data_IF_001638198801
#
_entry.id   IF_001638198801
#
_cell.length_a   1.000
_cell.length_b   1.000
_cell.length_c   1.000
_cell.angle_alpha   90.00
_cell.angle_beta   90.00
_cell.angle_gamma   90.00
#
_symmetry.space_group_name_H-M   'P 1'
#
loop_
_entity.id
_entity.type
_entity.pdbx_description
1 polymer ?
#
# COMPACT_ATOMS: atom_id res chain seq x y z
N UNK A 1 50.05 11.49 19.42
CA UNK A 1 50.31 9.44 19.90
C UNK A 1 49.98 8.88 18.98
N UNK A 2 50.19 8.43 17.65
CA UNK A 2 49.59 7.74 16.76
C UNK A 2 48.79 6.89 17.07
N UNK A 3 48.45 6.15 16.22
CA UNK A 3 48.11 4.71 15.85
C UNK A 3 47.15 4.11 14.76
N UNK A 4 46.88 4.54 13.65
CA UNK A 4 47.26 3.50 12.53
C UNK A 4 45.99 2.27 12.95
N UNK A 5 45.49 2.41 11.23
CA UNK A 5 45.86 1.29 10.33
C UNK A 5 45.37 -0.11 10.66
N UNK A 6 43.85 -0.94 10.59
CA UNK A 6 44.02 -1.72 9.69
C UNK A 6 43.20 -2.03 7.94
N UNK A 7 43.40 -1.57 7.31
CA UNK A 7 42.48 -2.11 6.06
C UNK A 7 42.77 -4.00 6.06
N UNK A 8 41.62 -4.12 5.47
CA UNK A 8 41.68 -5.63 5.23
C UNK A 8 40.84 -5.54 4.14
N UNK A 9 41.83 -5.75 3.05
CA UNK A 9 41.07 -5.81 1.92
C UNK A 9 41.28 -7.42 2.00
N UNK A 10 39.56 -8.26 2.09
CA UNK A 10 39.51 -9.70 1.13
C UNK A 10 38.96 -9.41 -0.36
N UNK A 11 39.86 -10.15 -1.37
CA UNK A 11 40.13 -10.28 -2.31
C UNK A 11 39.31 -11.55 -2.99
N UNK A 12 38.33 -12.13 -3.02
CA UNK A 12 37.67 -13.16 -3.54
C UNK A 12 37.40 -13.47 -5.15
N UNK A 13 38.65 -14.19 -5.49
CA UNK A 13 38.43 -13.95 -7.07
C UNK A 13 37.56 -15.51 -7.00
N UNK A 14 36.80 -15.44 -8.60
CA UNK A 14 36.86 -16.94 -8.82
C UNK A 14 35.31 -18.05 -8.68
N UNK A 15 34.53 -17.84 -9.45
CA UNK A 15 34.10 -19.38 -10.43
C UNK A 15 33.05 -18.79 -11.15
N UNK A 16 33.08 -19.08 -12.97
CA UNK A 16 32.23 -19.09 -13.60
C UNK A 16 31.63 -20.41 -13.85
N UNK A 17 30.12 -19.99 -13.78
CA UNK A 17 29.58 -21.18 -13.71
C UNK A 17 28.00 -21.43 -14.85
N UNK A 18 29.03 -21.34 -16.18
CA UNK A 18 27.85 -21.23 -17.35
C UNK A 18 26.95 -23.20 -16.93
N UNK A 19 25.55 -22.70 -17.50
CA UNK A 19 24.88 -23.45 -17.64
C UNK A 19 22.90 -23.28 -17.98
N UNK A 20 23.45 -23.29 -19.64
CA UNK A 20 22.00 -22.96 -20.40
C UNK A 20 21.27 -24.17 -20.14
N UNK A 21 19.97 -24.22 -20.35
CA UNK A 21 19.06 -25.08 -20.82
C UNK A 21 17.83 -24.30 -21.35
N UNK A 22 17.70 -24.49 -22.49
CA UNK A 22 16.93 -24.33 -23.55
C UNK A 22 15.55 -25.00 -23.06
N UNK A 23 14.93 -24.58 -23.27
CA UNK A 23 13.36 -25.35 -22.48
C UNK A 23 12.15 -24.74 -23.84
N UNK A 24 12.08 -24.85 -24.87
CA UNK A 24 10.69 -24.60 -25.66
C UNK A 24 9.80 -25.63 -25.22
N UNK A 25 8.75 -24.67 -24.96
CA UNK A 25 7.29 -25.29 -24.59
C UNK A 25 6.41 -24.65 -25.62
N UNK A 26 5.66 -25.51 -26.45
CA UNK A 26 4.73 -25.30 -27.69
C UNK A 26 3.25 -25.36 -26.97
N UNK A 27 2.97 -24.11 -27.64
CA UNK A 27 2.09 -23.65 -27.32
C UNK A 27 0.52 -24.82 -28.31
N UNK A 28 0.24 -25.52 -28.02
CA UNK A 28 -1.10 -26.61 -28.96
C UNK A 28 -1.97 -25.47 -29.30
N UNK A 29 -2.43 -24.97 -30.36
CA UNK A 29 -3.74 -24.51 -31.25
C UNK A 29 -4.41 -25.54 -31.38
N UNK A 30 -4.82 -26.04 -31.15
CA UNK A 30 -6.70 -26.80 -31.54
C UNK A 30 -6.95 -26.17 -32.39
N UNK A 31 -7.36 -25.80 -33.63
CA UNK A 31 -8.69 -25.38 -34.02
C UNK A 31 -9.63 -26.33 -34.97
N UNK A 32 -10.72 -26.75 -34.77
CA UNK A 32 -11.99 -27.24 -35.06
C UNK A 32 -13.13 -26.95 -33.91
N UNK A 33 -13.80 -26.48 -34.78
CA UNK A 33 -14.78 -27.05 -35.93
C UNK A 33 -15.90 -27.68 -35.92
N UNK A 34 -16.99 -26.61 -36.08
CA UNK A 34 -18.29 -27.03 -36.60
C UNK A 34 -19.59 -26.89 -35.24
N UNK A 35 -20.50 -26.64 -35.01
CA UNK A 35 -22.06 -26.85 -34.91
C UNK A 35 -22.78 -27.07 -34.57
N UNK A 36 -23.77 -25.76 -34.85
CA UNK A 36 -24.85 -25.45 -33.89
C UNK A 36 -26.28 -26.35 -34.31
N UNK A 37 -26.93 -26.51 -33.20
CA UNK A 37 -28.22 -26.36 -33.69
C UNK A 37 -29.05 -25.36 -32.10
N UNK A 38 -30.20 -24.52 -33.01
CA UNK A 38 -31.03 -24.33 -32.33
C UNK A 38 -32.15 -24.86 -31.96
N UNK A 39 -32.55 -24.26 -30.26
CA UNK A 39 -33.53 -24.98 -29.29
C UNK A 39 -34.20 -24.40 -28.80
N UNK A 40 -35.00 -23.76 -29.23
CA UNK A 40 -36.84 -23.45 -28.74
C UNK A 40 -36.25 -23.27 -27.66
N UNK A 41 -36.59 -22.00 -26.68
CA UNK A 41 -37.25 -21.28 -25.29
C UNK A 41 -38.73 -22.08 -24.90
N UNK A 42 -39.14 -22.37 -23.68
CA UNK A 42 -40.35 -21.41 -23.39
C UNK A 42 -40.15 -20.82 -22.22
N UNK A 43 -40.95 -20.20 -22.21
CA UNK A 43 -41.25 -18.57 -20.81
C UNK A 43 -41.69 -19.53 -20.14
N UNK A 44 -41.14 -19.02 -18.79
CA UNK A 44 -41.11 -19.18 -17.09
C UNK A 44 -40.65 -17.73 -16.48
N UNK A 45 -42.09 -17.37 -16.11
CA UNK A 45 -42.34 -16.21 -15.08
C UNK A 45 -42.14 -16.92 -13.94
N UNK A 46 -40.58 -16.84 -12.70
CA UNK A 46 -40.86 -17.14 -11.83
C UNK A 46 -39.81 -15.52 -10.92
N UNK A 47 -40.78 -14.91 -10.75
CA UNK A 47 -39.91 -13.66 -9.99
C UNK A 47 -39.33 -14.57 -8.41
N UNK A 48 -37.92 -14.38 -7.91
CA UNK A 48 -37.69 -14.63 -6.60
C UNK A 48 -37.79 -13.39 -5.64
N UNK A 49 -38.15 -13.38 -4.49
CA UNK A 49 -38.82 -13.01 -3.80
C UNK A 49 -38.04 -12.14 -3.11
N UNK A 50 -38.26 -10.63 -2.43
CA UNK A 50 -37.42 -9.65 -2.00
C UNK A 50 -37.06 -9.88 -1.06
N UNK A 51 -35.44 -10.23 -0.77
CA UNK A 51 -34.66 -10.11 0.08
C UNK A 51 -34.68 -9.20 0.81
N UNK A 52 -34.80 -8.56 2.06
CA UNK A 52 -35.18 -7.70 3.40
C UNK A 52 -33.51 -7.19 3.26
N UNK A 53 -33.30 -6.15 2.88
CA UNK A 53 -31.71 -5.60 2.96
C UNK A 53 -31.86 -5.41 4.91
N UNK A 54 -30.83 -5.95 5.36
CA UNK A 54 -31.07 -5.54 6.88
C UNK A 54 -30.59 -3.79 6.79
N UNK A 55 -31.79 -3.21 7.57
CA UNK A 55 -31.08 -1.63 7.77
C UNK A 55 -29.95 -1.49 8.70
N UNK A 56 -28.89 -1.00 7.58
CA UNK A 56 -27.88 -0.46 8.41
C UNK A 56 -28.24 0.34 9.57
N UNK A 57 -28.59 -0.20 10.92
CA UNK A 57 -28.54 1.69 12.49
C UNK A 57 -27.28 1.95 12.71
N UNK A 58 -27.31 3.07 11.75
CA UNK A 58 -26.85 4.32 11.85
C UNK A 58 -26.33 4.58 13.36
N UNK A 59 -25.58 4.40 14.61
CA UNK A 59 -25.97 4.75 15.49
C UNK A 59 -24.99 6.20 15.76
N UNK A 60 -26.37 6.67 16.40
CA UNK A 60 -25.85 8.08 16.26
C UNK A 60 -24.60 8.80 17.20
N UNK A 61 -24.65 9.60 16.35
CA UNK A 61 -22.97 10.70 17.11
C UNK A 61 -23.27 10.78 18.85
N UNK A 62 -22.88 10.11 19.39
CA UNK A 62 -22.84 11.07 20.82
C UNK A 62 -21.72 12.29 20.43
N UNK A 63 -22.67 13.21 20.90
CA UNK A 63 -21.82 14.79 20.85
C UNK A 63 -20.75 14.63 22.21
N UNK A 64 -19.54 14.78 21.66
CA UNK A 64 -18.33 15.22 22.74
C UNK A 64 -17.16 15.72 22.08
N UNK A 65 -16.94 16.55 22.34
CA UNK A 65 -15.33 17.34 21.80
C UNK A 65 -14.43 16.18 21.81
N UNK A 66 -14.22 15.06 20.92
CA UNK A 66 -13.20 14.17 20.82
C UNK A 66 -12.86 14.58 19.88
N UNK A 67 -11.66 14.87 19.72
CA UNK A 67 -10.52 14.78 18.35
C UNK A 67 -11.36 14.20 17.27
N UNK A 68 -11.19 14.60 16.18
CA UNK A 68 -12.30 14.25 14.75
C UNK A 68 -11.12 13.00 14.14
N UNK A 69 -11.67 11.36 14.55
CA UNK A 69 -10.90 10.13 14.26
C UNK A 69 -10.69 10.66 12.93
N UNK A 70 -9.31 10.17 12.46
CA UNK A 70 -8.42 10.56 10.89
C UNK A 70 -8.95 9.22 10.51
N UNK A 71 -8.78 8.23 10.82
CA UNK A 71 -8.99 6.92 10.39
C UNK A 71 -8.86 5.57 11.68
N UNK A 72 -9.63 4.19 11.22
CA UNK A 72 -9.49 3.03 12.01
C UNK A 72 -8.20 2.56 11.82
N UNK A 73 -7.74 1.82 12.83
CA UNK A 73 -6.22 1.50 13.08
C UNK A 73 -6.89 -0.19 11.67
N UNK A 74 -8.22 -0.76 11.72
CA UNK A 74 -8.30 -1.70 10.62
C UNK A 74 -8.12 -1.50 9.43
N UNK A 75 -7.99 0.04 9.23
CA UNK A 75 -7.63 0.57 7.92
C UNK A 75 -6.37 0.78 7.39
N UNK A 76 -5.45 0.60 7.86
CA UNK A 76 -3.97 0.97 7.92
C UNK A 76 -3.16 -0.64 8.17
N UNK A 77 -3.30 -1.21 6.89
CA UNK A 77 -2.37 -2.49 6.67
C UNK A 77 -0.83 -2.51 7.44
N UNK A 78 -0.32 -3.56 8.18
CA UNK A 78 0.94 -3.76 8.53
C UNK A 78 1.58 -3.86 7.30
N UNK A 79 3.04 -3.24 7.40
CA UNK A 79 3.27 -2.98 6.41
C UNK A 79 3.17 -1.67 5.47
N UNK A 80 2.45 -1.34 5.57
CA UNK A 80 1.68 -0.29 4.63
C UNK A 80 1.04 0.62 5.11
N UNK A 81 0.18 1.51 4.34
CA UNK A 81 -0.22 3.10 4.79
C UNK A 81 -1.95 3.23 4.14
N UNK A 82 -2.18 4.22 4.84
CA UNK A 82 -3.63 4.88 4.02
C UNK A 82 -3.43 6.38 3.84
N UNK A 83 -3.39 6.99 2.82
CA UNK A 83 -3.67 8.36 2.38
C UNK A 83 -4.78 8.73 2.69
N UNK A 84 -5.04 9.73 3.47
CA UNK A 84 -6.22 10.88 3.67
C UNK A 84 -5.81 12.59 2.60
N UNK A 85 -6.00 11.91 1.30
CA UNK A 85 -6.07 13.07 0.60
C UNK A 85 -6.43 14.50 1.06
N UNK A 86 -7.56 14.63 1.25
CA UNK A 86 -8.24 15.66 1.58
C UNK A 86 -7.46 16.20 3.10
N UNK A 87 -7.27 15.44 4.04
CA UNK A 87 -6.71 15.87 5.02
C UNK A 87 -4.51 16.61 4.92
N UNK A 88 -4.37 15.90 3.77
CA UNK A 88 -3.02 15.90 3.19
C UNK A 88 -1.81 15.29 4.67
N UNK A 89 -2.20 14.20 4.80
CA UNK A 89 -1.83 13.31 5.88
C UNK A 89 -1.73 11.81 5.20
N UNK A 90 -0.38 11.29 5.32
CA UNK A 90 -0.66 9.50 5.44
C UNK A 90 -0.37 8.99 6.66
N UNK A 91 -1.12 7.76 6.47
CA UNK A 91 -0.89 7.20 8.17
C UNK A 91 0.03 5.89 8.09
N UNK A 92 0.33 5.01 8.49
CA UNK A 92 1.61 4.30 7.98
C UNK A 92 1.06 3.29 10.06
N UNK A 93 1.76 1.78 9.44
CA UNK A 93 1.88 0.63 10.36
C UNK A 93 3.16 0.13 9.93
N UNK A 94 4.32 0.43 10.17
CA UNK A 94 5.54 0.11 10.12
C UNK A 94 5.57 -1.44 10.32
N UNK A 95 4.59 -1.74 12.10
CA UNK A 95 5.07 -3.43 12.23
C UNK A 95 3.35 -3.16 13.21
N UNK A 96 2.75 -4.37 12.97
CA UNK A 96 1.96 -4.70 14.04
C UNK A 96 1.73 -3.83 15.46
N UNK A 97 0.47 -2.65 14.99
CA UNK A 97 -0.07 -2.34 16.38
C UNK A 97 0.80 -0.40 16.60
N UNK A 98 1.90 -0.63 15.60
CA UNK A 98 2.67 0.60 15.40
C UNK A 98 2.39 1.81 14.75
N UNK A 99 1.83 2.60 14.86
CA UNK A 99 1.40 3.70 14.07
C UNK A 99 2.12 4.73 13.80
N UNK A 100 2.21 5.46 12.33
CA UNK A 100 3.18 6.58 12.32
C UNK A 100 1.99 7.38 11.39
N UNK A 101 2.40 8.78 11.38
CA UNK A 101 1.38 9.93 10.27
C UNK A 101 2.67 10.58 10.17
N UNK A 102 2.62 10.79 8.87
CA UNK A 102 3.05 11.80 8.29
C UNK A 102 2.59 13.06 7.23
N UNK A 103 3.27 13.86 6.66
CA UNK A 103 2.25 14.61 5.53
C UNK A 103 2.22 14.14 4.53
N UNK A 104 1.19 14.26 3.42
CA UNK A 104 0.71 13.50 2.42
C UNK A 104 1.84 14.43 1.26
N UNK A 105 2.14 15.76 1.55
CA UNK A 105 3.29 16.63 0.84
C UNK A 105 4.21 16.22 0.21
N UNK A 106 4.73 16.03 -0.92
CA UNK A 106 5.94 15.34 -1.54
C UNK A 106 6.98 16.79 -1.42
N UNK A 107 8.18 16.52 -0.58
CA UNK A 107 8.81 17.57 -0.16
C UNK A 107 10.31 18.05 -1.11
N UNK A 108 10.19 17.17 -2.84
CA UNK A 108 10.40 17.57 -3.50
C UNK A 108 9.83 18.75 -4.53
N UNK A 109 8.49 18.54 -4.92
CA UNK A 109 7.81 19.70 -5.44
C UNK A 109 6.43 19.67 -5.37
N UNK A 110 5.95 19.42 -3.83
CA UNK A 110 4.77 19.51 -3.37
C UNK A 110 3.13 18.57 -3.56
N UNK A 111 3.81 17.37 -4.80
CA UNK A 111 2.67 16.45 -4.98
C UNK A 111 2.04 15.58 -3.95
N UNK A 112 0.55 15.38 -4.22
CA UNK A 112 0.57 14.26 -3.00
C UNK A 112 1.15 12.89 -3.09
N UNK A 113 1.56 12.48 -2.29
CA UNK A 113 1.80 10.94 -2.51
C UNK A 113 0.77 10.18 -2.85
N UNK A 114 1.15 9.05 -3.68
CA UNK A 114 -0.14 8.34 -4.36
C UNK A 114 -0.40 6.86 -3.87
N UNK A 115 1.08 6.06 -3.06
CA UNK A 115 0.84 4.72 -2.18
C UNK A 115 1.47 4.52 -1.34
N UNK A 116 0.92 3.59 -0.37
CA UNK A 116 2.05 3.05 0.60
C UNK A 116 2.25 1.53 0.29
N UNK A 117 3.47 0.79 -0.21
CA UNK A 117 3.95 -0.17 -0.37
C UNK A 117 5.34 -0.51 -0.33
N UNK A 118 5.66 -1.80 -0.38
CA UNK A 118 6.90 -1.89 -0.29
C UNK A 118 8.30 -1.79 0.46
N UNK A 119 7.03 -0.89 2.08
CA UNK A 119 7.83 -0.22 3.29
C UNK A 119 7.90 0.95 3.05
N UNK A 120 7.64 1.29 2.16
CA UNK A 120 8.10 3.14 1.44
C UNK A 120 6.33 3.52 1.34
N UNK A 121 6.22 5.25 1.28
CA UNK A 121 5.32 5.76 0.83
C UNK A 121 6.06 6.65 -0.71
N UNK A 122 5.08 6.91 -1.85
CA UNK A 122 6.00 6.52 -2.74
C UNK A 122 5.15 7.86 -3.40
N UNK A 123 5.55 8.81 -4.07
CA UNK A 123 4.61 10.00 -5.01
C UNK A 123 5.18 9.87 -6.35
N UNK A 124 3.98 9.59 -7.11
CA UNK A 124 3.87 9.18 -8.25
C UNK A 124 5.06 10.27 -9.36
N UNK A 125 4.38 11.40 -8.78
CA UNK A 125 5.38 12.69 -9.90
C UNK A 125 6.40 12.67 -10.24
N UNK A 126 7.66 12.34 -9.47
CA UNK A 126 8.64 12.21 -10.04
C UNK A 126 9.75 11.28 -9.11
N UNK A 127 8.79 10.44 -8.83
CA UNK A 127 9.31 8.80 -8.26
C UNK A 127 10.25 8.65 -6.98
N UNK A 128 10.16 9.94 -6.05
CA UNK A 128 9.80 9.91 -4.59
C UNK A 128 9.37 9.07 -3.44
N UNK A 129 10.72 8.26 -2.91
CA UNK A 129 9.70 7.36 -1.83
C UNK A 129 10.79 7.20 -0.40
N UNK A 130 9.81 7.14 0.47
CA UNK A 130 9.91 7.84 1.88
C UNK A 130 9.74 6.46 3.09
N UNK A 131 10.51 6.44 3.69
CA UNK A 131 10.53 5.15 4.39
C UNK A 131 9.05 5.26 5.40
N UNK A 132 8.30 4.37 5.42
CA UNK A 132 7.05 4.33 6.64
C UNK A 132 7.40 4.17 8.46
N UNK A 133 8.13 4.32 8.48
CA UNK A 133 8.63 4.07 9.93
C UNK A 133 9.05 5.54 10.51
N UNK A 134 9.44 6.08 9.29
CA UNK A 134 10.54 8.15 9.92
C UNK A 134 10.26 8.51 8.52
N UNK A 135 9.92 8.69 7.64
CA UNK A 135 9.82 9.72 6.67
C UNK A 135 10.88 9.49 5.82
N UNK A 136 11.54 9.49 6.39
CA UNK A 136 13.16 9.40 5.72
C UNK A 136 13.38 9.52 4.49
N UNK A 137 13.61 10.15 3.09
CA UNK A 137 13.96 10.29 2.25
C UNK A 137 14.92 8.50 1.51
N UNK A 138 14.28 7.41 1.20
CA UNK A 138 14.96 6.52 0.40
C UNK A 138 15.76 6.24 -0.99
N UNK A 139 14.44 7.17 -1.78
CA UNK A 139 15.16 7.52 -3.45
C UNK A 139 14.18 8.67 -3.71
N UNK A 140 15.07 8.90 -4.67
CA UNK A 140 13.98 10.05 -5.73
C UNK A 140 14.74 11.24 -5.51
N UNK A 141 14.15 12.25 -6.12
CA UNK A 141 14.44 13.97 -6.33
C UNK A 141 14.30 14.41 -5.02
N UNK A 142 13.28 13.87 -3.93
CA UNK A 142 13.34 14.56 -2.97
C UNK A 142 14.22 14.94 -1.97
N UNK A 143 14.89 15.80 -1.52
CA UNK A 143 15.86 16.03 -0.32
C UNK A 143 15.92 15.70 0.95
N UNK A 144 14.65 16.47 1.44
CA UNK A 144 14.09 16.36 2.95
C UNK A 144 12.93 15.15 3.44
N UNK A 145 12.93 14.42 4.50
CA UNK A 145 12.02 13.82 4.62
C UNK A 145 10.79 14.57 4.85
N UNK A 146 9.72 13.41 5.05
CA UNK A 146 8.04 13.95 5.33
C UNK A 146 8.41 14.42 6.52
N UNK A 147 7.65 15.68 6.84
CA UNK A 147 7.78 16.08 8.22
C UNK A 147 6.07 15.43 8.95
N UNK A 148 6.46 14.77 9.95
CA UNK A 148 6.00 13.83 11.08
C UNK A 148 4.38 14.34 11.59
N UNK A 149 3.09 13.95 11.88
CA UNK A 149 2.40 14.30 11.96
C UNK A 149 1.99 13.26 13.47
N UNK A 150 1.73 14.70 14.25
CA UNK A 150 1.43 13.77 15.83
C UNK A 150 0.09 13.05 15.76
N UNK A 151 -0.27 11.53 16.08
CA UNK A 151 -1.54 10.77 16.20
C UNK A 151 -1.51 10.03 17.85
N UNK A 152 -2.91 9.99 18.06
CA UNK A 152 -2.91 9.23 19.18
C UNK A 152 -4.06 8.07 18.50
N UNK A 153 -3.83 6.78 19.53
CA UNK A 153 -4.63 5.61 19.08
C UNK A 153 -5.72 5.27 20.50
N UNK A 154 -6.24 5.88 20.10
CA UNK A 154 -8.01 5.44 20.92
C UNK A 154 -8.66 4.42 20.33
N UNK A 155 -8.56 3.45 21.62
CA UNK A 155 -9.22 2.01 21.25
C UNK A 155 -8.59 1.47 19.64
N UNK A 156 -10.27 1.30 18.30
CA UNK A 156 -9.74 1.38 17.61
C UNK A 156 -9.48 3.04 16.15
N UNK A 157 -9.73 3.86 16.54
CA UNK A 157 -9.48 4.79 16.04
C UNK A 157 -7.72 5.66 16.91
N UNK A 158 -7.66 6.34 15.55
CA UNK A 158 -6.44 6.88 14.84
C UNK A 158 -7.24 8.40 15.33
N UNK A 159 -6.62 9.55 15.70
CA UNK A 159 -7.10 10.70 15.97
C UNK A 159 -6.02 11.26 15.93
N UNK A 160 -5.85 12.65 15.56
CA UNK A 160 -4.91 13.84 15.80
C UNK A 160 -4.50 14.41 17.26
N UNK A 161 -3.19 14.30 17.69
CA UNK A 161 -2.44 14.30 19.18
C UNK A 161 -2.27 15.75 18.92
#
# INVERSE_FOLDING_TARGET
MAESSRRTVLACAGAACAAALAGCSTYNANSGGVDAPQGTQPAGTDSPPAASAPAASASGAAGGNAPAALASTSQVPVGGGTILTEKKIVITQPQSGTFKAFTAVCTHAGCTVGSVSGGTINCPCHGSRFNIANGAVVNGPAASPLAAVHIQVQGTSIVQG
#
